data_IF_293212120478
#
_entry.id   IF_293212120478
#
_cell.length_a   1.000
_cell.length_b   1.000
_cell.length_c   1.000
_cell.angle_alpha   90.00
_cell.angle_beta   90.00
_cell.angle_gamma   90.00
#
_symmetry.space_group_name_H-M   'P 1'
#
loop_
_entity.id
_entity.type
_entity.pdbx_description
1 polymer ?
#
# COMPACT_ATOMS: atom_id res chain seq x y z
N UNK A 1 13.85 1.82 -5.85
CA UNK A 1 12.99 2.40 -4.49
C UNK A 1 14.30 3.59 -4.83
N UNK A 2 15.57 3.43 -4.35
CA UNK A 2 16.56 3.93 -4.08
C UNK A 2 16.29 5.59 -4.98
N UNK A 3 16.62 4.83 -6.73
CA UNK A 3 16.42 5.10 -8.15
C UNK A 3 15.25 6.37 -8.03
N UNK A 4 14.09 5.90 -7.49
CA UNK A 4 12.65 6.70 -7.86
C UNK A 4 12.87 8.13 -6.87
N UNK A 5 13.70 7.57 -5.50
CA UNK A 5 13.90 8.35 -4.54
C UNK A 5 14.84 9.66 -4.79
N UNK A 6 15.26 9.52 -5.18
CA UNK A 6 16.92 10.47 -6.41
C UNK A 6 16.54 10.94 -7.50
N UNK A 7 15.52 10.46 -8.03
CA UNK A 7 15.32 10.66 -9.39
C UNK A 7 15.10 12.58 -9.80
N UNK A 8 15.84 13.46 -9.98
CA UNK A 8 15.12 14.78 -10.20
C UNK A 8 14.26 15.59 -10.86
N UNK A 9 13.74 14.49 -11.89
CA UNK A 9 12.41 14.23 -13.19
C UNK A 9 10.98 14.48 -12.24
N UNK A 10 11.03 14.74 -10.84
CA UNK A 10 9.72 15.10 -10.40
C UNK A 10 9.77 16.60 -9.27
N UNK A 11 10.31 17.06 -10.00
CA UNK A 11 10.82 18.51 -9.10
C UNK A 11 9.02 18.87 -7.57
N UNK A 12 8.01 19.05 -8.13
CA UNK A 12 6.78 19.09 -7.61
C UNK A 12 6.37 18.22 -6.75
N UNK A 13 6.67 16.89 -6.36
CA UNK A 13 6.18 16.35 -6.05
C UNK A 13 7.49 14.91 -4.74
N UNK A 14 8.74 15.64 -4.94
CA UNK A 14 9.57 14.66 -4.24
C UNK A 14 9.87 15.48 -2.91
N UNK A 15 9.23 15.99 -2.40
CA UNK A 15 8.82 16.18 -0.66
C UNK A 15 7.46 15.38 -0.37
N UNK A 16 6.71 15.37 -1.33
CA UNK A 16 5.73 14.73 -1.11
C UNK A 16 5.78 12.91 -1.13
N UNK A 17 6.78 12.88 -1.99
CA UNK A 17 7.24 11.44 -2.36
C UNK A 17 7.86 10.74 -1.24
N UNK A 18 8.53 11.14 -0.41
CA UNK A 18 9.78 11.21 0.69
C UNK A 18 8.67 10.87 2.11
N UNK A 19 7.75 12.10 2.03
CA UNK A 19 6.67 12.02 3.36
C UNK A 19 5.65 10.75 3.18
N UNK A 20 5.16 10.58 2.18
CA UNK A 20 4.42 9.33 1.97
C UNK A 20 5.01 7.96 1.70
N UNK A 21 6.42 7.80 1.66
CA UNK A 21 6.86 6.48 1.88
C UNK A 21 7.24 6.64 3.04
N UNK A 22 7.37 7.59 3.87
CA UNK A 22 7.78 7.33 5.37
C UNK A 22 6.80 7.03 6.13
N UNK A 23 5.48 7.67 5.68
CA UNK A 23 4.17 7.50 6.29
C UNK A 23 3.58 5.83 6.05
N UNK A 24 3.82 5.22 4.85
CA UNK A 24 3.86 3.85 4.25
C UNK A 24 4.85 2.97 4.99
N UNK A 25 5.76 3.44 5.36
CA UNK A 25 6.42 2.58 6.34
C UNK A 25 5.97 2.63 7.82
N UNK A 26 5.58 3.48 8.50
CA UNK A 26 5.45 4.02 9.24
C UNK A 26 4.08 2.40 9.92
N UNK A 27 3.01 2.93 8.77
CA UNK A 27 2.33 1.54 8.81
C UNK A 27 2.40 0.52 8.71
N UNK A 28 3.64 0.17 8.02
CA UNK A 28 3.90 -1.22 7.70
C UNK A 28 4.46 -1.72 9.17
N UNK A 29 4.75 -0.93 9.78
CA UNK A 29 5.69 -1.37 11.01
C UNK A 29 4.58 -1.51 12.57
N UNK A 30 3.86 -0.64 12.30
CA UNK A 30 2.26 -0.55 13.12
C UNK A 30 1.29 -1.75 12.94
N UNK A 31 1.19 -2.24 11.78
CA UNK A 31 0.34 -2.96 11.31
C UNK A 31 1.11 -4.51 12.07
N UNK A 32 2.78 -4.52 11.48
CA UNK A 32 3.54 -5.60 12.14
C UNK A 32 3.99 -5.34 13.58
N UNK A 33 3.46 -5.12 14.79
CA UNK A 33 3.26 -4.54 15.61
C UNK A 33 2.08 -4.87 15.96
N UNK A 34 1.33 -4.80 15.85
CA UNK A 34 -0.63 -4.45 15.98
C UNK A 34 -1.01 -6.34 15.82
N UNK A 35 -0.32 -6.75 15.00
CA UNK A 35 -0.50 -8.07 14.11
C UNK A 35 0.47 -8.96 15.33
N UNK A 36 1.42 -8.96 15.66
CA UNK A 36 2.36 -9.40 16.56
C UNK A 36 1.35 -9.35 17.92
N UNK A 37 1.06 -8.40 18.38
CA UNK A 37 0.21 -8.42 19.86
C UNK A 37 -0.69 -9.35 19.63
N UNK A 38 -1.79 -8.96 18.43
CA UNK A 38 -3.16 -10.00 18.41
C UNK A 38 -2.48 -11.34 18.57
N UNK A 39 -1.40 -12.05 17.91
CA UNK A 39 -1.48 -13.25 17.83
C UNK A 39 -0.59 -13.76 19.44
N UNK A 40 0.00 -13.00 20.56
CA UNK A 40 0.38 -13.19 21.30
C UNK A 40 -0.73 -13.18 22.55
N UNK A 41 -1.76 -12.21 22.37
CA UNK A 41 -2.96 -12.10 23.01
C UNK A 41 -4.45 -13.33 22.68
N UNK A 42 -4.21 -13.94 21.46
CA UNK A 42 -4.79 -15.04 21.00
C UNK A 42 -4.41 -16.29 20.98
N UNK A 43 -2.86 -16.10 21.73
CA UNK A 43 -2.05 -17.58 22.30
C UNK A 43 -1.99 -18.26 20.83
N UNK A 44 -2.23 -17.73 19.71
CA UNK A 44 -1.93 -18.26 18.19
C UNK A 44 -0.91 -17.98 17.56
N UNK A 45 0.63 -18.09 18.03
CA UNK A 45 1.65 -17.94 17.56
C UNK A 45 1.92 -18.48 16.52
N UNK A 46 1.80 -18.58 15.03
CA UNK A 46 2.50 -19.22 14.00
C UNK A 46 3.18 -18.38 13.51
N UNK A 47 4.40 -18.91 13.71
CA UNK A 47 5.81 -18.05 12.47
C UNK A 47 5.50 -18.38 10.80
N UNK A 48 4.76 -18.98 10.51
CA UNK A 48 4.37 -19.04 9.48
C UNK A 48 3.42 -17.90 8.84
N UNK A 49 2.24 -17.39 9.70
CA UNK A 49 1.38 -16.41 9.08
C UNK A 49 2.59 -15.06 9.72
N UNK A 50 2.99 -15.11 10.52
CA UNK A 50 3.91 -14.11 10.71
C UNK A 50 4.80 -13.55 9.47
N UNK A 51 5.67 -14.40 8.66
CA UNK A 51 6.52 -14.59 7.79
C UNK A 51 6.19 -14.09 6.53
N UNK A 52 4.37 -14.92 6.13
CA UNK A 52 3.42 -14.24 5.09
C UNK A 52 3.00 -12.82 5.32
N UNK A 53 2.95 -12.13 6.62
CA UNK A 53 3.04 -11.30 6.64
C UNK A 53 4.03 -10.21 6.35
N UNK A 54 5.52 -10.22 6.43
CA UNK A 54 6.53 -9.99 5.96
C UNK A 54 6.78 -9.83 4.40
N UNK A 55 6.15 -11.12 3.95
CA UNK A 55 6.10 -11.42 2.58
C UNK A 55 5.13 -10.26 1.57
N UNK A 56 4.21 -10.57 2.70
CA UNK A 56 3.34 -9.72 1.52
C UNK A 56 3.63 -8.09 1.20
N UNK A 57 3.72 -7.59 2.49
CA UNK A 57 4.80 -6.21 2.76
C UNK A 57 5.89 -6.19 1.75
N UNK A 58 6.67 -7.32 1.74
CA UNK A 58 7.55 -6.98 0.48
C UNK A 58 7.15 -7.08 -0.95
N UNK A 59 6.27 -7.69 -1.11
CA UNK A 59 5.13 -7.22 -2.33
C UNK A 59 4.59 -6.24 -2.65
N UNK A 60 4.35 -5.37 -1.75
CA UNK A 60 3.72 -4.35 -1.48
C UNK A 60 4.88 -3.05 -2.02
N UNK A 61 6.19 -3.00 -1.56
CA UNK A 61 7.18 -2.55 -2.09
C UNK A 61 7.52 -2.46 -3.55
N UNK A 62 7.72 -3.89 -3.77
CA UNK A 62 7.39 -4.16 -5.51
C UNK A 62 6.49 -3.50 -6.36
N UNK A 63 5.26 -3.57 -5.68
CA UNK A 63 3.94 -3.14 -6.48
C UNK A 63 4.63 -1.50 -6.62
N UNK A 64 4.84 -0.97 -5.61
CA UNK A 64 5.14 0.84 -5.29
C UNK A 64 6.17 1.18 -6.44
N UNK A 65 7.23 0.21 -6.48
CA UNK A 65 8.68 0.58 -7.18
C UNK A 65 8.11 0.38 -9.05
N UNK A 66 6.93 -0.67 -9.29
CA UNK A 66 7.00 -0.40 -10.78
C UNK A 66 5.90 0.58 -10.79
N UNK A 67 5.02 0.74 -10.23
CA UNK A 67 4.19 1.77 -10.70
C UNK A 67 4.79 3.14 -10.62
N UNK A 68 5.75 3.73 -9.87
CA UNK A 68 6.93 5.09 -10.31
C UNK A 68 7.59 4.83 -11.47
N UNK A 69 8.13 3.97 -11.34
CA UNK A 69 8.96 3.30 -12.31
C UNK A 69 8.44 3.45 -13.73
N UNK A 70 7.00 3.06 -13.94
CA UNK A 70 6.69 3.19 -14.98
C UNK A 70 5.86 4.49 -15.82
N UNK A 71 5.48 5.18 -14.52
CA UNK A 71 5.43 6.64 -14.47
C UNK A 71 6.72 7.44 -14.60
N UNK A 72 7.96 7.55 -14.33
CA UNK A 72 9.17 7.54 -14.54
C UNK A 72 9.35 7.44 -16.23
N UNK A 73 9.19 6.30 -16.77
CA UNK A 73 9.08 5.87 -18.49
C UNK A 73 8.39 7.20 -18.71
N UNK A 74 6.91 6.68 -18.92
CA UNK A 74 6.24 7.55 -19.24
C UNK A 74 6.52 9.08 -19.47
N UNK A 75 7.16 9.42 -18.40
CA UNK A 75 7.45 11.02 -18.46
C UNK A 75 8.89 11.93 -19.50
N UNK A 76 9.87 10.37 -19.27
CA UNK A 76 10.67 10.31 -20.22
C UNK A 76 10.16 10.19 -21.78
N UNK A 77 9.24 9.41 -22.35
CA UNK A 77 8.36 9.27 -23.37
C UNK A 77 7.97 10.46 -23.46
N UNK A 78 6.88 11.48 -22.93
CA UNK A 78 6.79 12.11 -22.87
C UNK A 78 7.42 13.84 -23.44
N UNK A 79 8.74 13.53 -22.78
CA UNK A 79 9.65 14.72 -23.23
C UNK A 79 9.75 14.35 -24.71
N UNK A 80 10.26 13.34 -24.87
CA UNK A 80 11.19 12.96 -26.71
C UNK A 80 9.85 13.09 -27.34
N UNK A 81 8.48 13.14 -27.14
CA UNK A 81 7.29 13.63 -27.99
C UNK A 81 6.99 14.96 -27.90
N UNK A 82 7.27 15.93 -26.87
CA UNK A 82 7.63 17.30 -26.69
C UNK A 82 5.70 17.12 -25.73
N UNK A 83 5.47 16.43 -25.16
CA UNK A 83 4.06 16.32 -24.15
C UNK A 83 4.78 16.12 -23.08
N UNK A 84 3.76 17.00 -21.89
CA UNK A 84 4.19 17.21 -20.78
C UNK A 84 3.51 15.90 -20.13
N UNK A 85 4.15 14.96 -19.18
CA UNK A 85 3.55 13.50 -19.10
C UNK A 85 3.78 13.47 -17.32
N UNK A 86 4.09 14.60 -17.39
CA UNK A 86 3.98 14.40 -15.45
C UNK A 86 2.87 14.20 -14.68
N UNK A 87 1.66 14.34 -15.03
CA UNK A 87 0.47 13.68 -14.25
C UNK A 87 0.84 12.47 -14.11
N UNK A 88 1.50 11.56 -14.89
CA UNK A 88 1.72 9.58 -15.19
C UNK A 88 2.35 9.78 -13.49
N UNK A 89 2.78 10.29 -12.79
CA UNK A 89 3.12 10.20 -11.76
C UNK A 89 1.85 10.16 -10.57
N UNK A 90 1.27 10.68 -10.38
CA UNK A 90 -0.06 10.69 -10.21
C UNK A 90 -0.55 9.34 -9.84
N UNK A 91 -0.36 8.45 -11.01
CA UNK A 91 -0.65 6.73 -10.65
C UNK A 91 0.48 6.07 -9.87
N UNK A 92 1.51 6.58 -9.52
CA UNK A 92 2.35 5.70 -8.59
C UNK A 92 1.71 6.21 -7.24
N UNK A 93 1.37 7.57 -7.14
CA UNK A 93 0.84 8.06 -5.98
C UNK A 93 -0.42 7.63 -5.70
N UNK A 94 -1.21 7.35 -6.30
CA UNK A 94 -2.24 6.29 -6.37
C UNK A 94 -2.38 4.81 -5.74
N UNK A 95 -1.29 4.15 -6.66
CA UNK A 95 -1.24 2.90 -5.81
C UNK A 95 -0.78 2.77 -4.42
N UNK A 96 0.32 3.57 -4.22
CA UNK A 96 0.87 4.34 -2.69
C UNK A 96 -0.47 4.48 -1.70
N UNK A 97 -1.52 5.27 -2.31
CA UNK A 97 -2.39 5.37 -1.11
C UNK A 97 -3.46 4.51 -0.89
N UNK A 98 -3.53 3.42 -1.98
CA UNK A 98 -4.28 2.32 -1.78
C UNK A 98 -4.10 1.25 -1.16
N UNK A 99 -2.49 0.48 -1.01
CA UNK A 99 -1.36 0.46 -0.25
C UNK A 99 -1.56 1.11 0.99
N UNK A 100 -1.55 1.92 1.45
CA UNK A 100 -1.71 2.65 2.54
C UNK A 100 -3.07 2.63 3.54
N UNK A 101 -4.20 2.46 2.75
CA UNK A 101 -5.72 2.10 2.62
C UNK A 101 -5.49 0.72 3.57
N UNK A 102 -5.14 0.14 2.55
CA UNK A 102 -5.00 -1.51 2.82
C UNK A 102 -3.66 -2.00 4.50
N UNK A 103 -3.03 -0.72 4.74
CA UNK A 103 -2.16 -0.89 5.85
C UNK A 103 -3.76 -0.63 7.06
N UNK A 104 -4.14 0.81 7.00
CA UNK A 104 -5.18 1.24 7.90
C UNK A 104 -6.17 -0.06 8.24
N UNK A 105 -6.57 -0.69 7.24
CA UNK A 105 -7.45 -1.53 7.34
C UNK A 105 -7.18 -2.81 7.95
N UNK A 106 -5.95 -3.28 7.85
CA UNK A 106 -5.08 -4.66 8.37
C UNK A 106 -4.67 -3.83 10.11
N UNK A 107 -4.55 -2.86 9.98
CA UNK A 107 -4.27 -2.53 11.56
C UNK A 107 -5.51 -2.35 12.26
N UNK A 108 -6.62 -1.46 11.63
CA UNK A 108 -8.30 -1.81 12.41
C UNK A 108 -8.43 -2.84 12.83
N UNK A 109 -8.62 -3.83 11.71
CA UNK A 109 -9.30 -5.51 12.41
C UNK A 109 -8.31 -5.73 13.17
N UNK A 110 -6.21 -5.86 13.49
CA UNK A 110 -5.89 -6.22 14.92
C UNK A 110 -6.61 -5.32 15.39
N UNK A 111 -6.35 -4.16 15.79
CA UNK A 111 -7.18 -3.79 16.69
C UNK A 111 -8.59 -3.96 17.61
N UNK A 112 -9.53 -4.34 16.55
CA UNK A 112 -10.88 -4.75 16.78
C UNK A 112 -10.78 -6.19 17.33
N UNK A 113 -9.98 -7.35 16.85
CA UNK A 113 -10.04 -8.08 17.48
C UNK A 113 -9.22 -8.71 18.61
N UNK A 114 -8.12 -7.43 19.50
CA UNK A 114 -7.52 -7.12 20.59
C UNK A 114 -8.61 -6.35 21.12
N UNK A 115 -9.82 -6.17 21.02
CA UNK A 115 -11.27 -5.80 21.59
C UNK A 115 -11.24 -3.98 21.73
N UNK A 116 -10.38 -3.09 21.40
CA UNK A 116 -10.13 -1.87 21.22
C UNK A 116 -11.48 -1.60 20.22
N UNK A 117 -11.84 -0.34 21.14
CA UNK A 117 -13.15 0.09 20.54
C UNK A 117 -12.91 1.10 19.58
N UNK A 118 -12.60 0.86 18.06
CA UNK A 118 -12.41 1.35 16.56
C UNK A 118 -13.54 1.70 16.68
N UNK A 119 -13.72 3.21 15.99
CA UNK A 119 -15.12 4.05 15.48
C UNK A 119 -15.65 2.99 14.15
N UNK A 120 -16.57 2.72 13.99
CA UNK A 120 -17.20 2.07 13.41
C UNK A 120 -16.99 2.44 12.07
N UNK A 121 -17.17 3.75 11.87
CA UNK A 121 -17.07 4.28 10.09
C UNK A 121 -16.08 4.25 9.88
N UNK A 122 -14.39 3.88 10.41
CA UNK A 122 -13.44 3.12 9.52
C UNK A 122 -13.30 1.73 9.61
N UNK A 123 -14.03 1.15 9.70
CA UNK A 123 -14.26 -0.19 10.02
C UNK A 123 -15.14 -0.47 8.69
N UNK A 124 -16.06 0.02 8.77
CA UNK A 124 -17.31 -0.19 7.73
C UNK A 124 -16.91 0.87 6.54
N UNK A 125 -16.98 1.96 6.53
CA UNK A 125 -16.27 2.69 5.30
C UNK A 125 -15.41 2.25 4.30
N UNK A 126 -14.12 1.32 5.19
CA UNK A 126 -12.67 0.52 4.50
C UNK A 126 -13.10 -0.21 3.90
N UNK A 127 -14.36 -1.07 4.75
CA UNK A 127 -15.03 -2.52 4.12
C UNK A 127 -16.11 -2.44 3.00
N UNK A 128 -16.50 -1.20 2.92
CA UNK A 128 -17.19 -1.00 1.92
C UNK A 128 -16.54 -0.43 0.26
N UNK A 129 -15.75 0.30 1.24
CA UNK A 129 -14.64 0.77 0.12
C UNK A 129 -14.15 -0.55 -0.90
N UNK A 130 -13.58 -1.10 0.09
CA UNK A 130 -13.13 -2.46 -0.89
C UNK A 130 -14.04 -3.74 -1.43
N UNK A 131 -15.00 -3.29 -0.71
CA UNK A 131 -16.59 -4.20 -1.75
C UNK A 131 -16.85 -3.74 -3.01
N UNK A 132 -16.43 -2.34 -3.03
CA UNK A 132 -16.91 -1.69 -3.70
C UNK A 132 -15.70 -1.98 -5.19
N UNK A 133 -14.57 -2.24 -4.48
CA UNK A 133 -13.18 -2.01 -5.54
C UNK A 133 -13.41 -3.38 -5.99
N UNK A 134 -13.96 -4.56 -4.80
CA UNK A 134 -13.28 -5.78 -5.45
C UNK A 134 -14.67 -6.61 -6.06
N UNK A 135 -15.57 -6.01 -6.13
CA UNK A 135 -16.80 -6.66 -6.08
C UNK A 135 -16.65 -7.47 -7.86
N UNK A 136 -15.64 -6.79 -8.60
CA UNK A 136 -15.56 -7.31 -10.33
C UNK A 136 -14.17 -8.22 -10.22
N UNK A 137 -14.01 -8.61 -9.33
CA UNK A 137 -13.07 -9.59 -8.74
C UNK A 137 -12.90 -11.01 -9.04
N UNK A 138 -14.15 -11.49 -8.58
CA UNK A 138 -14.81 -12.79 -8.37
C UNK A 138 -14.37 -13.89 -10.11
N UNK A 139 -14.16 -13.61 -11.46
CA UNK A 139 -13.86 -14.21 -12.46
C UNK A 139 -12.57 -14.71 -12.60
N UNK A 140 -11.80 -14.68 -11.35
CA UNK A 140 -10.54 -15.21 -12.72
C UNK A 140 -9.75 -16.48 -11.15
N UNK A 141 -10.93 -17.36 -11.32
CA UNK A 141 -10.57 -18.39 -11.08
C UNK A 141 -10.78 -19.34 -12.25
N UNK A 142 -9.49 -19.35 -13.05
CA UNK A 142 -9.52 -20.31 -14.13
C UNK A 142 -8.69 -21.33 -13.19
N UNK A 143 -9.49 -22.70 -13.36
CA UNK A 143 -8.87 -23.93 -13.28
C UNK A 143 -7.75 -24.14 -14.47
N UNK A 144 -6.91 -25.35 -14.36
CA UNK A 144 -6.05 -25.75 -15.02
C UNK A 144 -4.66 -26.22 -13.94
#
# INVERSE_FOLDING_TARGET
>A
MLLVLLNPSFPPFTTMLKSAFALFLAFNVADWITGWMKARLTHKENSKAGWKGVLKKLAYWIMIAVAFGASAVFVEIGKTLGVDLGITTLLGFFVLASLLVNEIRSICENLVEMGVDVPKILIKGLEVADKAINKDGEDFDEGE
#
